data_IF_171089345087
#
_entry.id   IF_171089345087
#
_cell.length_a   1.000
_cell.length_b   1.000
_cell.length_c   1.000
_cell.angle_alpha   90.00
_cell.angle_beta   90.00
_cell.angle_gamma   90.00
#
_symmetry.space_group_name_H-M   'P 1'
#
loop_
_entity.id
_entity.type
_entity.pdbx_description
1 polymer ?
#
# COMPACT_ATOMS: atom_id res chain seq x y z
N UNK A 1 -0.50 14.94 -26.52
CA UNK A 1 -1.76 14.52 -25.54
C UNK A 1 -1.66 13.69 -24.31
N UNK A 2 -0.78 11.91 -25.15
CA UNK A 2 -0.67 10.77 -23.32
C UNK A 2 0.60 11.38 -23.01
N UNK A 3 1.58 11.33 -23.36
CA UNK A 3 3.38 12.55 -22.79
C UNK A 3 3.08 13.63 -22.19
N UNK A 4 2.21 14.34 -22.72
CA UNK A 4 1.92 15.84 -22.01
C UNK A 4 1.32 15.52 -20.71
N UNK A 5 0.58 14.95 -20.93
CA UNK A 5 -0.99 14.71 -19.20
C UNK A 5 -0.22 14.01 -18.76
N UNK A 6 1.33 13.27 -19.24
CA UNK A 6 1.88 12.33 -18.00
C UNK A 6 3.11 13.36 -17.66
N UNK A 7 3.63 14.02 -18.34
CA UNK A 7 4.55 15.04 -18.02
C UNK A 7 4.36 16.03 -16.69
N UNK A 8 2.41 16.35 -17.11
CA UNK A 8 2.16 17.04 -16.04
C UNK A 8 1.92 16.66 -14.74
N UNK A 9 1.32 15.33 -14.95
CA UNK A 9 1.19 14.49 -13.70
C UNK A 9 2.59 14.51 -12.86
N UNK A 10 4.03 14.31 -13.74
CA UNK A 10 4.87 14.12 -12.90
C UNK A 10 5.44 15.33 -12.04
N UNK A 11 4.80 16.17 -12.17
CA UNK A 11 5.17 17.80 -11.69
C UNK A 11 4.82 17.70 -10.34
N UNK A 12 5.55 18.86 -9.57
CA UNK A 12 5.08 19.05 -8.12
C UNK A 12 3.41 18.97 -7.96
N UNK A 13 3.32 18.28 -6.77
CA UNK A 13 1.35 18.22 -6.46
C UNK A 13 0.74 17.36 -7.47
N UNK A 14 1.64 16.63 -8.51
CA UNK A 14 0.68 15.73 -9.93
C UNK A 14 0.66 13.90 -8.76
N UNK A 15 -0.33 13.14 -9.27
CA UNK A 15 -0.25 11.98 -8.75
C UNK A 15 0.94 11.46 -8.62
N UNK A 16 1.73 11.72 -9.71
CA UNK A 16 2.81 10.29 -10.37
C UNK A 16 4.07 11.31 -9.46
N UNK A 17 4.07 12.75 -9.24
CA UNK A 17 4.96 13.22 -8.50
C UNK A 17 4.88 12.48 -6.92
N UNK A 18 3.71 12.16 -6.01
CA UNK A 18 3.40 11.80 -5.34
C UNK A 18 3.75 10.39 -4.83
N UNK A 19 3.89 9.38 -6.37
CA UNK A 19 4.22 7.84 -6.24
C UNK A 19 6.28 8.03 -6.08
N UNK A 20 6.84 9.07 -6.77
CA UNK A 20 8.12 9.02 -7.15
C UNK A 20 8.19 9.93 -5.76
N UNK A 21 8.01 10.22 -4.55
CA UNK A 21 8.00 10.33 -3.53
C UNK A 21 8.49 9.26 -2.30
N UNK A 22 7.79 8.03 -2.75
CA UNK A 22 7.73 6.80 -2.17
C UNK A 22 8.87 6.27 -2.72
N UNK A 23 10.07 6.55 -3.76
CA UNK A 23 11.01 5.83 -4.02
C UNK A 23 11.98 5.84 -3.15
N UNK A 24 12.57 4.97 -2.99
CA UNK A 24 13.88 5.03 -1.99
C UNK A 24 13.88 2.98 -1.22
N UNK A 25 15.14 3.42 -0.43
CA UNK A 25 15.22 2.19 0.87
C UNK A 25 14.64 2.36 2.02
N UNK A 26 13.61 1.37 2.39
CA UNK A 26 13.26 2.01 3.84
C UNK A 26 13.29 0.77 4.42
N UNK A 27 13.63 1.19 5.96
CA UNK A 27 13.06 0.28 7.28
C UNK A 27 11.86 0.71 8.38
N UNK A 28 12.10 -0.45 9.00
CA UNK A 28 10.95 0.00 9.99
C UNK A 28 10.21 -1.06 10.44
N UNK A 29 9.10 -0.70 11.40
CA UNK A 29 8.26 -1.84 12.58
C UNK A 29 6.97 -1.78 11.55
N UNK A 30 6.65 -3.13 11.50
CA UNK A 30 5.59 -3.41 11.29
C UNK A 30 4.35 -3.81 12.22
N UNK A 31 3.71 -3.60 12.59
CA UNK A 31 2.43 -3.44 13.74
C UNK A 31 1.04 -4.51 12.92
N UNK A 32 0.88 -5.97 13.77
CA UNK A 32 -0.58 -6.21 13.08
C UNK A 32 -1.33 -6.35 14.69
N UNK A 33 -2.91 -6.11 14.30
CA UNK A 33 -3.75 -6.26 14.90
C UNK A 33 -4.92 -7.63 14.39
N UNK A 34 -5.29 -8.00 15.17
CA UNK A 34 -6.21 -9.30 14.97
C UNK A 34 -7.56 -8.70 15.97
N UNK A 35 -7.74 -7.69 16.90
CA UNK A 35 -8.29 -7.32 17.48
C UNK A 35 -8.56 -5.51 17.86
N UNK A 36 -9.54 -4.81 17.79
CA UNK A 36 -9.18 -3.30 18.33
C UNK A 36 -8.58 -3.05 19.13
N UNK A 37 -7.48 -1.90 19.29
CA UNK A 37 -6.73 -1.41 20.46
C UNK A 37 -5.23 -2.51 20.55
N UNK A 38 -5.46 -3.50 20.53
CA UNK A 38 -4.08 -4.80 20.87
C UNK A 38 -3.46 -4.97 19.90
N UNK A 39 -2.32 -4.83 19.96
CA UNK A 39 -1.29 -5.27 18.84
C UNK A 39 -0.90 -6.69 19.21
N UNK A 40 -1.64 -7.18 18.07
CA UNK A 40 -1.31 -8.94 18.35
C UNK A 40 0.31 -9.39 17.74
N UNK A 41 0.87 -8.94 16.85
CA UNK A 41 2.26 -9.11 16.83
C UNK A 41 3.09 -7.77 16.29
N UNK A 42 4.23 -7.59 16.52
CA UNK A 42 5.19 -6.47 15.89
C UNK A 42 6.74 -7.27 15.52
N UNK A 43 7.12 -6.60 14.56
CA UNK A 43 8.01 -7.19 13.52
C UNK A 43 8.96 -6.24 13.14
N UNK A 44 9.81 -6.26 12.87
CA UNK A 44 11.02 -5.32 11.74
C UNK A 44 10.94 -5.75 10.36
N UNK A 45 10.48 -4.79 9.71
CA UNK A 45 10.34 -4.96 8.23
C UNK A 45 11.64 -4.11 7.60
N UNK A 46 11.65 -4.63 6.28
CA UNK A 46 12.69 -3.72 5.42
C UNK A 46 11.97 -3.75 4.14
N UNK A 47 11.96 -2.61 3.14
CA UNK A 47 11.56 -2.22 1.80
C UNK A 47 12.36 -1.71 1.00
N UNK A 48 12.37 -1.79 -0.65
CA UNK A 48 12.56 -1.33 -0.94
C UNK A 48 11.39 -0.60 -2.38
N UNK A 49 11.34 0.43 -2.85
CA UNK A 49 10.16 1.39 -3.58
C UNK A 49 11.22 1.77 -4.58
N UNK A 50 10.93 1.24 -6.07
CA UNK A 50 11.66 1.02 -7.04
C UNK A 50 10.48 2.13 -7.98
N UNK A 51 10.74 2.96 -8.85
CA UNK A 51 9.97 3.30 -10.03
C UNK A 51 10.69 2.83 -11.34
N UNK A 52 9.86 2.61 -12.07
CA UNK A 52 9.46 1.70 -12.78
C UNK A 52 8.61 2.19 -14.04
N UNK A 53 9.05 1.81 -15.38
CA UNK A 53 8.46 2.57 -16.65
C UNK A 53 8.52 3.44 -17.11
N UNK A 54 9.20 4.64 -16.74
CA UNK A 54 9.51 6.12 -16.60
C UNK A 54 8.48 6.78 -16.03
N UNK A 55 8.37 6.23 -14.85
CA UNK A 55 7.41 6.49 -13.64
C UNK A 55 6.48 6.76 -13.55
N UNK A 56 5.70 5.88 -14.34
CA UNK A 56 4.38 5.59 -14.54
C UNK A 56 3.87 4.72 -12.97
N UNK A 57 4.60 3.71 -13.17
CA UNK A 57 4.22 2.74 -11.60
C UNK A 57 5.65 3.14 -10.42
N UNK A 58 5.73 2.43 -9.43
CA UNK A 58 6.63 2.23 -8.46
C UNK A 58 6.07 0.84 -7.99
N UNK A 59 7.48 -0.03 -7.74
CA UNK A 59 7.36 -1.13 -6.87
C UNK A 59 7.92 -1.53 -5.47
N UNK A 60 7.41 -1.62 -4.57
CA UNK A 60 7.32 -1.77 -3.60
C UNK A 60 7.15 -3.76 -3.48
N UNK A 61 8.59 -3.59 -2.62
CA UNK A 61 8.97 -5.44 -2.67
C UNK A 61 9.46 -4.84 -1.19
N UNK A 62 8.74 -6.06 0.02
CA UNK A 62 9.58 -6.34 1.48
C UNK A 62 9.22 -7.25 1.47
N UNK A 63 10.45 -7.59 3.12
CA UNK A 63 10.30 -8.26 4.09
C UNK A 63 10.02 -8.17 5.54
N UNK A 64 9.45 -9.14 6.43
CA UNK A 64 8.94 -9.38 7.47
C UNK A 64 8.80 -10.48 8.21
N UNK A 65 8.49 -10.50 9.30
CA UNK A 65 8.23 -11.56 10.03
C UNK A 65 6.92 -11.62 10.66
N UNK A 66 5.71 -12.89 10.46
CA UNK A 66 4.73 -12.47 11.27
C UNK A 66 4.90 -14.10 12.66
N UNK A 67 4.50 -13.59 13.63
CA UNK A 67 4.45 -15.06 14.84
C UNK A 67 5.61 -15.61 14.57
N UNK A 68 6.71 -14.80 14.25
CA UNK A 68 8.45 -15.71 14.43
C UNK A 68 8.39 -16.22 13.08
N UNK A 69 7.69 -16.31 11.56
CA UNK A 69 7.83 -16.69 10.43
C UNK A 69 7.78 -15.88 9.08
N UNK A 70 8.88 -15.72 8.68
CA UNK A 70 9.24 -15.11 7.71
C UNK A 70 7.99 -14.92 6.47
N UNK A 71 7.92 -13.48 6.26
CA UNK A 71 6.96 -12.94 5.47
C UNK A 71 7.58 -12.12 4.60
N UNK A 72 7.22 -11.74 3.47
CA UNK A 72 7.85 -11.68 2.28
C UNK A 72 6.10 -10.97 1.57
N UNK A 73 6.40 -9.82 0.53
CA UNK A 73 5.07 -9.28 -0.26
C UNK A 73 6.04 -8.45 -1.72
N UNK A 74 4.88 -8.12 -2.06
CA UNK A 74 5.26 -6.93 -3.26
C UNK A 74 3.85 -5.97 -3.87
N UNK A 75 3.76 -5.02 -3.84
CA UNK A 75 2.78 -4.34 -4.14
C UNK A 75 3.13 -3.33 -5.72
N UNK A 76 2.63 -3.21 -6.40
CA UNK A 76 2.71 -2.36 -7.81
C UNK A 76 1.70 -1.23 -7.80
N UNK A 77 2.29 0.25 -7.89
CA UNK A 77 1.35 0.92 -7.44
C UNK A 77 1.83 1.85 -8.99
N UNK A 78 -0.33 2.54 -9.56
CA UNK A 78 -0.18 3.48 -10.26
C UNK A 78 -1.03 4.27 -10.27
N UNK A 79 -1.03 5.50 -11.25
CA UNK A 79 -2.35 6.24 -11.34
C UNK A 79 -3.01 6.11 -12.65
N UNK A 80 -4.23 6.04 -12.92
CA UNK A 80 -4.79 6.14 -14.07
C UNK A 80 -5.51 7.37 -14.48
N UNK A 81 -4.86 7.85 -15.48
CA UNK A 81 -5.03 9.53 -15.79
C UNK A 81 -6.19 9.64 -16.31
N UNK A 82 -6.68 8.70 -17.16
CA UNK A 82 -8.14 8.80 -17.81
C UNK A 82 -9.28 8.44 -17.03
N UNK A 83 -8.88 7.62 -15.76
CA UNK A 83 -10.18 7.18 -15.13
C UNK A 83 -9.71 8.29 -13.77
N UNK A 84 -8.57 8.87 -13.43
CA UNK A 84 -8.40 9.85 -12.49
C UNK A 84 -8.43 9.03 -11.17
N UNK A 85 -8.00 7.93 -11.09
CA UNK A 85 -7.84 6.63 -9.81
C UNK A 85 -6.21 6.57 -9.73
N UNK A 86 -6.04 6.32 -8.37
CA UNK A 86 -5.00 5.35 -7.99
C UNK A 86 -5.12 4.01 -8.29
N UNK A 87 -4.63 3.05 -8.45
CA UNK A 87 -4.32 1.69 -8.47
C UNK A 87 -3.35 0.79 -7.89
N UNK A 88 -3.70 -0.19 -7.11
CA UNK A 88 -2.40 -0.81 -6.86
C UNK A 88 -2.52 -2.30 -7.09
N UNK A 89 -2.10 -3.43 -7.69
CA UNK A 89 -2.41 -4.83 -6.90
C UNK A 89 -0.91 -5.31 -6.01
N UNK A 90 -1.33 -6.07 -5.23
CA UNK A 90 -0.73 -6.70 -3.77
C UNK A 90 -0.35 -8.30 -3.53
N UNK A 91 0.46 -8.68 -3.30
CA UNK A 91 0.51 -9.71 -3.04
C UNK A 91 1.30 -10.33 -2.23
N UNK A 92 1.34 -11.48 -1.11
CA UNK A 92 2.20 -11.84 0.03
C UNK A 92 2.38 -13.36 -0.22
N UNK A 93 2.92 -13.62 0.99
CA UNK A 93 2.94 -14.99 0.81
C UNK A 93 1.76 -15.37 2.43
N UNK A 94 1.14 -13.96 2.88
CA UNK A 94 0.27 -14.39 4.42
C UNK A 94 -1.02 -14.44 4.27
N UNK A 95 -0.98 -13.08 3.90
CA UNK A 95 -2.67 -12.40 3.53
C UNK A 95 -3.66 -13.12 2.81
N UNK A 96 -2.96 -13.15 0.97
CA UNK A 96 -3.66 -12.87 0.40
C UNK A 96 -3.81 -14.34 -0.37
N UNK A 97 -2.83 -15.59 0.59
CA UNK A 97 -2.73 -16.78 -0.02
C UNK A 97 -2.20 -16.70 -1.72
N UNK A 98 -3.05 -17.28 -2.55
CA UNK A 98 -2.21 -17.26 -4.11
C UNK A 98 -3.30 -16.75 -4.51
N UNK A 99 -4.13 -15.54 -4.51
CA UNK A 99 -4.67 -14.47 -4.86
C UNK A 99 -4.11 -13.13 -5.25
N UNK A 100 -4.82 -12.85 -6.53
CA UNK A 100 -3.83 -10.87 -6.63
C UNK A 100 -5.22 -10.07 -5.78
N UNK A 101 -4.72 -8.88 -5.11
CA UNK A 101 -5.66 -8.43 -4.48
C UNK A 101 -5.93 -6.96 -4.81
N UNK A 102 -6.08 -6.87 -6.29
CA UNK A 102 -6.40 -5.42 -7.23
C UNK A 102 -7.15 -4.45 -6.27
N UNK A 103 -6.51 -3.52 -5.88
CA UNK A 103 -7.07 -2.43 -5.20
C UNK A 103 -7.25 -0.70 -6.34
N UNK A 104 -8.54 -0.13 -6.33
CA UNK A 104 -8.53 1.26 -6.90
C UNK A 104 -8.83 2.28 -5.77
N UNK A 105 -8.27 3.97 -6.18
CA UNK A 105 -8.75 4.55 -4.87
C UNK A 105 -8.74 5.96 -5.59
N UNK A 106 -9.60 6.94 -5.21
CA UNK A 106 -9.58 8.02 -5.71
C UNK A 106 -8.43 8.87 -5.17
N UNK A 107 -7.41 9.80 -5.56
CA UNK A 107 -6.92 11.00 -5.00
C UNK A 107 -6.99 11.39 -3.62
N UNK A 108 -6.58 11.06 -2.78
CA UNK A 108 -6.48 11.63 -1.44
C UNK A 108 -5.95 13.26 -1.93
N UNK A 109 -5.62 13.71 -0.77
CA UNK A 109 -4.43 14.92 -0.38
C UNK A 109 -3.50 14.59 -0.87
N UNK A 110 -2.60 15.81 -1.09
CA UNK A 110 -1.73 15.57 -2.00
C UNK A 110 -0.13 14.66 -1.69
N UNK A 111 -0.49 14.22 -0.07
CA UNK A 111 0.83 13.44 0.91
C UNK A 111 -0.10 12.50 1.13
N UNK A 112 -0.99 11.59 0.72
CA UNK A 112 -1.91 10.50 1.07
C UNK A 112 -2.68 10.13 -0.07
N UNK A 113 -2.56 9.07 -0.64
CA UNK A 113 -3.93 8.44 -1.34
C UNK A 113 -4.38 7.13 -0.29
N UNK A 114 -5.56 6.74 -0.68
CA UNK A 114 -6.59 5.46 0.00
C UNK A 114 -6.97 4.67 -1.44
N UNK A 115 -6.66 3.46 -1.59
CA UNK A 115 -7.02 2.60 -2.18
C UNK A 115 -8.17 1.72 -1.70
N UNK A 116 -8.86 0.70 -2.10
CA UNK A 116 -10.17 -0.08 -1.84
C UNK A 116 -9.79 -1.05 -2.65
N UNK A 117 -9.32 -2.83 -2.12
CA UNK A 117 -10.13 -3.57 -3.33
C UNK A 117 -10.30 -4.64 -2.22
N UNK A 118 -10.95 -6.25 -2.30
CA UNK A 118 -11.28 -6.75 -1.93
C UNK A 118 -11.05 -8.27 -1.55
N UNK A 119 -11.15 -9.20 -1.08
CA UNK A 119 -10.78 -10.43 -0.84
C UNK A 119 -11.93 -11.56 -0.31
N UNK A 120 -11.29 -13.24 -0.99
CA UNK A 120 -12.35 -13.72 -0.52
C UNK A 120 -11.54 -14.59 1.47
N UNK A 121 -12.30 -14.29 2.37
CA UNK A 121 -12.23 -15.14 3.92
C UNK A 121 -12.30 -17.09 3.56
N UNK A 122 -12.85 -17.05 2.55
CA UNK A 122 -13.35 -18.15 2.42
C UNK A 122 -14.68 -18.65 1.45
N UNK A 123 -14.75 -19.77 0.79
CA UNK A 123 -15.69 -20.11 -0.31
C UNK A 123 -16.73 -19.81 -0.18
N UNK A 124 -17.15 -19.33 1.10
CA UNK A 124 -19.02 -19.33 0.98
C UNK A 124 -18.84 -18.16 1.89
N UNK A 125 -18.10 -17.42 1.83
CA UNK A 125 -17.70 -16.32 3.13
C UNK A 125 -18.08 -15.24 1.68
N UNK A 126 -18.67 -13.49 2.23
CA UNK A 126 -18.65 -12.77 1.39
C UNK A 126 -17.61 -12.03 1.40
N UNK A 127 -17.22 -11.26 0.20
CA UNK A 127 -15.91 -10.76 0.18
C UNK A 127 -15.77 -9.79 1.31
N UNK A 128 -14.83 -9.52 1.86
CA UNK A 128 -13.75 -8.55 2.79
C UNK A 128 -13.69 -7.32 2.40
N UNK A 129 -13.63 -6.23 2.32
CA UNK A 129 -12.92 -5.14 1.93
C UNK A 129 -11.32 -4.91 2.59
N UNK A 130 -10.45 -4.41 1.53
CA UNK A 130 -9.15 -4.80 1.93
C UNK A 130 -8.59 -2.83 1.63
N UNK A 131 -8.82 -1.86 2.64
CA UNK A 131 -8.17 -0.50 2.16
C UNK A 131 -6.74 -0.40 2.87
N UNK A 132 -5.84 -0.26 2.01
CA UNK A 132 -4.92 0.56 2.00
C UNK A 132 -4.66 1.81 1.74
N UNK A 133 -4.14 2.44 3.32
CA UNK A 133 -3.62 4.21 2.90
C UNK A 133 -2.23 4.21 3.11
N UNK A 134 -1.50 5.37 2.08
CA UNK A 134 -0.15 5.27 2.07
C UNK A 134 -0.52 7.12 2.33
N UNK A 135 0.88 7.01 3.25
CA UNK A 135 1.22 8.18 3.53
C UNK A 135 2.11 9.17 3.44
N UNK A 136 2.70 9.79 2.90
CA UNK A 136 4.04 10.79 3.01
C UNK A 136 4.33 11.74 4.01
N UNK A 137 5.03 11.56 5.36
CA UNK A 137 4.81 12.01 6.61
C UNK A 137 5.79 12.90 6.79
N UNK A 138 6.93 12.75 5.56
CA UNK A 138 7.78 13.85 5.29
C UNK A 138 9.08 13.07 4.36
N UNK A 139 10.27 13.28 4.32
CA UNK A 139 11.44 13.22 3.04
C UNK A 139 11.94 12.00 3.87
N UNK A 140 11.84 11.55 4.87
CA UNK A 140 12.44 10.74 5.05
C UNK A 140 11.52 9.18 6.06
N UNK A 141 10.03 9.55 5.73
CA UNK A 141 9.17 9.21 6.84
C UNK A 141 7.75 8.50 6.09
N UNK A 142 7.17 7.55 6.09
CA UNK A 142 6.32 6.82 5.04
C UNK A 142 5.26 5.89 6.45
N UNK A 143 4.26 5.90 5.54
CA UNK A 143 2.79 4.97 6.66
C UNK A 143 2.41 4.65 6.18
N UNK A 144 2.21 3.38 6.09
CA UNK A 144 1.05 2.47 5.21
C UNK A 144 0.26 2.11 6.49
N UNK A 145 -1.07 2.05 6.32
CA UNK A 145 -2.20 1.39 6.72
C UNK A 145 -2.96 0.40 6.20
N UNK A 146 -3.04 -0.70 6.61
CA UNK A 146 -4.57 -1.63 5.89
C UNK A 146 -5.40 -1.82 7.16
N UNK A 147 -6.62 -1.65 6.23
CA UNK A 147 -7.86 -1.98 7.35
C UNK A 147 -8.75 -3.23 6.58
N UNK A 148 -9.08 -3.99 7.53
CA UNK A 148 -10.04 -5.16 7.49
C UNK A 148 -11.90 -4.12 7.03
N UNK A 149 -12.15 -4.81 5.96
CA UNK A 149 -13.94 -3.99 6.73
C UNK A 149 -14.67 -5.28 6.19
N UNK A 150 -15.23 -5.97 7.14
CA UNK A 150 -16.53 -6.95 7.30
C UNK A 150 -17.38 -6.27 6.30
N UNK A 151 -18.37 -7.10 5.68
CA UNK A 151 -19.66 -6.46 4.76
C UNK A 151 -20.70 -5.71 6.23
N UNK A 152 -21.20 -4.98 5.91
CA UNK A 152 -21.73 -4.21 6.79
C UNK A 152 -21.49 -3.53 7.99
N UNK A 153 -19.82 -3.87 7.97
CA UNK A 153 -19.18 -2.90 9.47
C UNK A 153 -17.74 -1.76 8.98
N UNK A 154 -17.66 -1.14 10.26
CA UNK A 154 -16.85 0.09 9.85
C UNK A 154 -15.32 -0.57 9.40
N UNK A 155 -14.36 0.16 8.88
CA UNK A 155 -13.13 -0.41 8.78
C UNK A 155 -12.07 -0.37 10.16
N UNK A 156 -11.72 -1.62 10.26
CA UNK A 156 -10.66 -1.80 11.43
C UNK A 156 -9.53 -1.87 10.92
N UNK A 157 -8.50 -1.60 12.00
CA UNK A 157 -7.09 -1.50 11.67
C UNK A 157 -6.45 -2.96 11.69
N UNK A 158 -5.94 -2.99 10.15
CA UNK A 158 -5.21 -4.64 10.41
C UNK A 158 -3.73 -4.72 10.77
N UNK A 159 -3.23 -3.43 10.05
CA UNK A 159 -1.57 -3.72 9.81
C UNK A 159 -1.21 -1.96 9.67
N UNK A 160 -0.83 -1.86 10.49
CA UNK A 160 0.50 -0.72 10.33
C UNK A 160 1.79 -0.50 10.23
N UNK A 161 2.34 -0.35 8.97
CA UNK A 161 4.42 0.16 9.07
C UNK A 161 4.26 1.30 9.33
N UNK A 162 5.43 1.08 9.46
CA UNK A 162 6.27 2.77 10.04
C UNK A 162 7.33 2.59 9.33
N UNK A 163 7.81 3.13 8.54
CA UNK A 163 8.59 3.31 7.52
C UNK A 163 9.79 4.66 7.89
N UNK A 164 10.66 4.42 7.95
CA UNK A 164 12.41 5.49 8.10
C UNK A 164 13.25 4.95 7.12
N UNK A 165 13.60 6.41 5.95
CA UNK A 165 14.39 5.72 5.05
C UNK A 165 15.54 5.61 5.09
N UNK A 166 16.58 4.07 4.48
CA UNK A 166 17.63 3.67 5.16
C UNK A 166 18.42 5.09 3.62
N UNK A 167 19.40 5.51 5.10
CA UNK A 167 20.59 6.40 4.12
C UNK A 167 21.49 5.53 3.48
#
# INVERSE_FOLDING_TARGET
MSQERLQQSQSAGGPHHFLSQLVGAWEGVARTWFEPDTVADESPITGTIRGVLDGRFVVHEYTSAMGGKPLSGMATLGYHLDGGHFTMVWVDTFHVGTDILNSVGTPGVSDRFSVLGSYFTGEQSPRWGWRTDIEVRGPDSLLITHFNIQPGEDAQKAIEIQYRRRS
#
